data_IF_350119853285
#
_entry.id   IF_350119853285
#
_cell.length_a   1.000
_cell.length_b   1.000
_cell.length_c   1.000
_cell.angle_alpha   90.00
_cell.angle_beta   90.00
_cell.angle_gamma   90.00
#
_symmetry.space_group_name_H-M   'P 1'
#
loop_
_entity.id
_entity.type
_entity.pdbx_description
1 polymer ?
#
# COMPACT_ATOMS: atom_id res chain seq x y z
N UNK A 1 -6.84 -18.91 -4.05
CA UNK A 1 -7.00 -17.84 -5.23
C UNK A 1 -7.02 -16.52 -4.43
N UNK A 2 -5.97 -15.84 -4.53
CA UNK A 2 -5.62 -14.71 -3.47
C UNK A 2 -7.26 -13.68 -3.33
N UNK A 3 -7.69 -13.37 -2.32
CA UNK A 3 -8.13 -12.62 -1.69
C UNK A 3 -8.38 -10.95 -1.89
N UNK A 4 -9.22 -10.77 -3.24
CA UNK A 4 -9.00 -8.45 -2.92
C UNK A 4 -8.66 -8.06 -2.02
N UNK A 5 -8.27 -7.32 -1.98
CA UNK A 5 -7.46 -5.93 -1.11
C UNK A 5 -7.74 -4.41 -1.86
N UNK A 6 -8.90 -3.92 -1.02
CA UNK A 6 -9.18 -2.16 -1.57
C UNK A 6 -8.48 -1.78 -0.30
N UNK A 7 -7.66 -0.94 -0.54
CA UNK A 7 -6.87 0.22 0.48
C UNK A 7 -6.86 1.53 0.46
N UNK A 8 -7.70 2.17 1.21
CA UNK A 8 -8.06 3.70 1.38
C UNK A 8 -6.81 4.01 1.80
N UNK A 9 -6.01 4.77 0.96
CA UNK A 9 -5.28 5.57 1.29
C UNK A 9 -5.69 7.36 1.63
N UNK A 10 -6.05 7.78 2.74
CA UNK A 10 -6.81 9.09 2.79
C UNK A 10 -5.64 10.23 2.65
N UNK A 11 -4.39 10.09 2.83
CA UNK A 11 -3.35 11.18 2.49
C UNK A 11 -3.84 12.38 3.37
N UNK A 12 -3.65 13.47 3.24
CA UNK A 12 -3.76 14.08 4.83
C UNK A 12 -4.76 14.89 4.72
N UNK A 13 -6.02 14.03 4.88
CA UNK A 13 -7.60 14.52 4.86
C UNK A 13 -7.99 13.58 6.07
N UNK A 14 -9.23 14.82 6.38
CA UNK A 14 -9.99 14.51 7.56
C UNK A 14 -9.41 14.67 8.64
N UNK A 15 -9.70 15.52 9.85
CA UNK A 15 -9.39 14.95 11.48
C UNK A 15 -10.12 13.73 11.92
N UNK A 16 -9.88 13.78 13.36
CA UNK A 16 -10.05 12.53 14.05
C UNK A 16 -11.59 12.35 14.07
N UNK A 17 -12.54 13.60 14.15
CA UNK A 17 -13.90 13.11 13.92
C UNK A 17 -14.25 12.90 13.22
N UNK A 18 -14.06 13.35 11.71
CA UNK A 18 -14.45 13.24 10.28
C UNK A 18 -14.01 12.34 9.95
N UNK A 19 -12.63 11.51 10.58
CA UNK A 19 -12.54 10.02 10.25
C UNK A 19 -13.32 8.75 10.62
N UNK A 20 -13.67 9.05 12.38
CA UNK A 20 -14.74 8.25 12.61
C UNK A 20 -15.95 8.73 12.03
N UNK A 21 -16.61 9.86 11.81
CA UNK A 21 -17.87 10.01 10.66
C UNK A 21 -17.71 8.72 9.46
N UNK A 22 -16.80 9.24 8.46
CA UNK A 22 -16.62 8.43 7.35
C UNK A 22 -16.10 6.94 7.95
N UNK A 23 -15.26 6.27 8.62
CA UNK A 23 -15.19 4.54 9.26
C UNK A 23 -16.74 4.56 9.17
N UNK A 24 -17.71 4.79 10.10
CA UNK A 24 -18.55 4.57 10.16
C UNK A 24 -20.21 4.19 9.32
N UNK A 25 -19.60 5.52 8.40
CA UNK A 25 -20.61 5.21 7.01
C UNK A 25 -19.88 4.19 6.09
N UNK A 26 -18.40 4.35 6.42
CA UNK A 26 -17.96 3.12 5.41
C UNK A 26 -18.62 1.32 6.38
N UNK A 27 -18.73 1.29 7.61
CA UNK A 27 -19.45 0.45 7.63
C UNK A 27 -20.30 -0.36 7.67
N UNK A 28 -21.13 0.94 7.67
CA UNK A 28 -22.49 0.64 7.25
C UNK A 28 -22.80 0.23 5.49
N UNK A 29 -22.47 0.73 4.88
CA UNK A 29 -21.79 0.76 3.44
C UNK A 29 -21.40 -0.77 3.21
N UNK A 30 -20.38 -1.45 3.60
CA UNK A 30 -19.73 -2.43 3.39
C UNK A 30 -20.48 -3.76 4.31
N UNK A 31 -21.34 -3.39 5.13
CA UNK A 31 -22.18 -4.61 5.65
C UNK A 31 -22.48 -5.70 4.80
N UNK A 32 -22.36 -6.79 4.84
CA UNK A 32 -22.57 -8.06 4.06
C UNK A 32 -22.12 -8.35 2.80
N UNK A 33 -20.48 -7.54 2.58
CA UNK A 33 -19.53 -7.19 2.05
C UNK A 33 -18.08 -8.83 2.42
N UNK A 34 -18.78 -10.08 1.58
CA UNK A 34 -17.56 -11.09 1.32
C UNK A 34 -16.61 -11.20 0.34
N UNK A 35 -15.43 -11.76 0.62
CA UNK A 35 -14.55 -12.37 -0.40
C UNK A 35 -13.39 -11.27 -0.85
N UNK A 36 -13.60 -10.15 -0.32
CA UNK A 36 -12.83 -8.65 -0.32
C UNK A 36 -12.71 -8.33 0.89
N UNK A 37 -11.22 -8.04 1.37
CA UNK A 37 -10.68 -7.06 2.22
C UNK A 37 -10.46 -5.84 2.11
N UNK A 38 -11.24 -4.93 2.77
CA UNK A 38 -10.82 -3.48 2.47
C UNK A 38 -10.00 -2.98 4.13
N UNK A 39 -9.26 -2.34 4.12
CA UNK A 39 -8.26 -1.40 4.75
C UNK A 39 -8.65 0.38 4.92
N UNK A 40 -8.61 0.94 5.68
CA UNK A 40 -8.30 2.75 5.76
C UNK A 40 -7.03 2.58 6.23
N UNK A 41 -6.36 3.48 5.52
CA UNK A 41 -5.52 4.21 6.21
C UNK A 41 -5.55 5.77 6.15
N UNK A 42 -6.14 5.90 7.40
CA UNK A 42 -5.81 7.34 7.94
C UNK A 42 -5.24 7.89 8.60
N UNK A 43 -4.85 9.46 8.56
CA UNK A 43 -3.88 10.46 9.10
C UNK A 43 -2.91 9.80 10.51
N UNK A 44 -2.15 9.83 10.93
CA UNK A 44 -1.62 9.58 12.11
C UNK A 44 -2.56 9.66 13.77
N UNK A 45 -3.09 11.36 13.11
CA UNK A 45 -3.48 11.58 14.41
C UNK A 45 -4.82 11.27 14.35
N UNK A 46 -5.72 10.48 13.43
CA UNK A 46 -6.74 9.99 13.51
C UNK A 46 -7.19 8.27 13.86
N UNK A 47 -5.60 7.85 13.99
CA UNK A 47 -5.31 6.56 13.69
C UNK A 47 -6.14 5.46 15.26
N UNK A 48 -5.84 6.26 16.41
CA UNK A 48 -6.24 5.46 17.82
C UNK A 48 -7.69 5.52 18.09
N UNK A 49 -8.62 6.84 17.29
CA UNK A 49 -9.99 7.36 17.20
C UNK A 49 -10.29 5.84 16.29
N UNK A 50 -9.94 5.86 15.30
CA UNK A 50 -10.39 4.89 13.86
C UNK A 50 -10.19 3.48 14.53
N UNK A 51 -9.23 3.22 15.04
CA UNK A 51 -9.08 1.86 15.63
C UNK A 51 -9.93 1.13 16.72
N UNK A 52 -10.34 2.39 17.94
CA UNK A 52 -11.64 1.63 18.55
C UNK A 52 -12.40 1.84 18.16
N UNK A 53 -12.84 2.73 16.74
CA UNK A 53 -14.23 2.68 16.69
C UNK A 53 -14.91 1.43 15.94
N UNK A 54 -13.87 0.83 14.75
CA UNK A 54 -13.42 -0.73 14.11
C UNK A 54 -13.43 -1.51 15.03
N UNK A 55 -13.12 -1.79 16.26
CA UNK A 55 -12.93 -2.44 17.36
C UNK A 55 -14.33 -2.50 17.88
N UNK A 56 -15.44 -0.99 18.29
CA UNK A 56 -16.13 -1.04 18.97
C UNK A 56 -17.43 -1.42 18.19
N UNK A 57 -17.47 -1.52 17.04
CA UNK A 57 -18.60 -1.79 16.06
C UNK A 57 -18.36 -3.66 15.48
N UNK A 58 -17.35 -3.84 16.05
CA UNK A 58 -16.92 -5.31 15.59
C UNK A 58 -16.85 -5.10 13.69
N UNK A 59 -16.40 -4.36 12.89
CA UNK A 59 -16.11 -4.06 11.88
C UNK A 59 -15.01 -5.20 10.88
N UNK A 60 -15.36 -5.50 10.21
CA UNK A 60 -14.68 -6.13 9.37
C UNK A 60 -13.19 -5.39 8.06
N UNK A 61 -13.59 -3.92 8.51
CA UNK A 61 -13.09 -3.07 7.86
C UNK A 61 -11.06 -2.91 8.70
N UNK A 62 -9.94 -3.23 7.90
CA UNK A 62 -8.99 -3.48 8.71
C UNK A 62 -8.22 -1.83 8.52
N UNK A 63 -7.79 -2.42 9.95
CA UNK A 63 -7.08 -0.58 9.90
C UNK A 63 -5.52 -0.90 9.55
N UNK A 64 -5.10 0.40 8.44
CA UNK A 64 -3.50 1.04 7.81
C UNK A 64 -2.93 1.59 8.25
N UNK A 65 -1.88 2.01 8.28
CA UNK A 65 -1.47 3.27 8.52
C UNK A 65 -0.37 3.82 7.02
N UNK A 66 -0.30 5.02 7.40
CA UNK A 66 0.36 5.88 5.90
C UNK A 66 1.56 5.59 5.76
N UNK A 67 2.95 5.62 7.10
CA UNK A 67 3.86 5.47 7.00
C UNK A 67 4.69 4.70 8.10
N UNK A 68 5.74 4.84 8.36
CA UNK A 68 6.40 3.72 9.74
C UNK A 68 7.45 4.70 9.19
N UNK A 69 8.29 4.74 10.65
CA UNK A 69 9.71 5.08 11.04
C UNK A 69 10.75 3.18 11.29
N UNK A 70 11.72 2.84 10.61
CA UNK A 70 12.28 1.30 11.03
C UNK A 70 12.51 1.16 12.42
N UNK A 71 12.76 2.45 13.13
CA UNK A 71 13.60 2.00 14.76
C UNK A 71 12.00 1.53 15.52
N UNK A 72 12.29 0.38 16.30
CA UNK A 72 11.55 0.43 17.53
C UNK A 72 11.10 1.43 18.19
N UNK A 73 11.96 1.99 18.81
CA UNK A 73 11.91 3.31 19.78
C UNK A 73 13.22 4.31 19.31
N UNK A 74 13.06 5.51 20.22
CA UNK A 74 14.35 5.70 20.09
C UNK A 74 14.16 7.47 20.01
N UNK A 75 15.35 8.19 19.51
CA UNK A 75 15.15 9.75 19.45
C UNK A 75 14.63 10.40 17.77
N UNK A 76 13.72 10.19 17.57
CA UNK A 76 13.28 10.31 16.56
C UNK A 76 12.27 11.22 16.68
N UNK A 77 12.32 12.37 16.84
CA UNK A 77 10.97 13.31 17.36
C UNK A 77 9.99 13.32 16.13
N UNK A 78 8.79 13.02 16.28
CA UNK A 78 8.03 13.05 15.24
C UNK A 78 7.48 11.93 14.59
N UNK A 79 8.46 10.86 14.64
CA UNK A 79 7.87 9.39 13.72
C UNK A 79 7.35 8.48 14.63
N UNK A 80 6.66 8.17 13.98
CA UNK A 80 5.71 6.62 14.50
C UNK A 80 6.56 5.38 14.02
N UNK A 81 6.85 4.63 15.58
CA UNK A 81 7.28 3.52 15.47
C UNK A 81 6.71 1.74 14.92
N UNK A 82 6.74 0.68 14.42
CA UNK A 82 6.30 -0.23 13.58
C UNK A 82 5.18 -0.86 15.74
N UNK A 83 6.26 -0.89 16.69
CA UNK A 83 5.33 -1.20 17.70
C UNK A 83 4.00 -0.66 17.69
N UNK A 84 4.29 0.90 17.51
CA UNK A 84 2.95 1.68 18.52
C UNK A 84 2.00 1.52 17.07
N UNK A 85 2.17 1.17 16.02
CA UNK A 85 0.98 0.59 14.71
C UNK A 85 0.41 -0.54 15.46
N UNK A 86 1.49 -1.62 15.31
CA UNK A 86 1.36 -3.20 15.92
C UNK A 86 0.16 -2.76 17.33
N UNK A 87 0.86 -1.72 18.20
CA UNK A 87 -0.26 -1.50 19.44
C UNK A 87 -1.81 -1.29 19.32
N UNK A 88 -1.84 -0.57 18.44
CA UNK A 88 -3.36 -0.45 17.39
C UNK A 88 -4.36 -1.02 17.05
N UNK A 89 -3.87 -2.46 16.71
CA UNK A 89 -3.97 -3.48 15.48
C UNK A 89 -4.02 -3.22 14.34
N UNK A 90 -3.15 -2.40 13.58
CA UNK A 90 -2.79 -1.75 12.25
C UNK A 90 -2.26 -3.56 11.81
N UNK A 91 -2.94 -3.82 10.57
CA UNK A 91 -2.84 -4.81 9.65
C UNK A 91 -1.92 -4.80 8.71
N UNK A 92 -2.12 -3.29 7.67
CA UNK A 92 -0.95 -2.65 6.46
C UNK A 92 -0.50 -1.51 6.63
N UNK A 93 0.63 -1.41 6.41
CA UNK A 93 1.49 0.09 6.36
C UNK A 93 1.76 0.56 4.82
N UNK A 94 1.38 1.54 4.44
CA UNK A 94 2.31 2.21 3.32
C UNK A 94 3.57 2.29 3.39
N UNK A 95 4.60 2.05 2.46
CA UNK A 95 5.81 1.82 2.56
C UNK A 95 6.44 2.46 1.34
N UNK A 96 6.87 3.49 1.07
CA UNK A 96 7.85 4.20 0.20
C UNK A 96 6.77 4.82 -1.06
N UNK A 97 5.30 5.15 -0.70
CA UNK A 97 4.75 6.09 -1.62
C UNK A 97 4.78 6.85 -2.34
N UNK A 98 4.74 7.40 -3.28
CA UNK A 98 5.35 8.72 -3.98
C UNK A 98 5.45 9.75 -3.81
N UNK A 99 4.55 10.51 -3.19
CA UNK A 99 4.33 11.33 -2.14
C UNK A 99 5.46 11.68 -0.84
N UNK A 100 6.07 10.70 -0.81
CA UNK A 100 7.21 10.46 0.25
C UNK A 100 8.41 10.59 -0.15
N UNK A 101 8.43 9.65 -1.25
CA UNK A 101 9.72 9.89 -2.21
C UNK A 101 9.98 11.02 -2.76
N UNK A 102 9.17 11.82 -3.28
CA UNK A 102 9.09 12.95 -4.24
C UNK A 102 9.41 14.28 -3.70
N UNK A 103 8.31 14.31 -2.73
CA UNK A 103 7.92 15.89 -1.32
C UNK A 103 9.33 15.44 -0.42
N UNK A 104 8.96 14.35 0.12
CA UNK A 104 9.79 14.42 1.93
C UNK A 104 11.18 13.70 1.24
N UNK A 105 11.43 12.85 0.06
CA UNK A 105 13.05 12.64 -0.16
C UNK A 105 13.29 11.08 0.32
N UNK A 106 12.71 10.78 0.66
CA UNK A 106 12.73 9.16 0.90
C UNK A 106 13.17 8.36 -0.57
N UNK A 107 14.61 7.43 0.37
CA UNK A 107 15.53 7.04 -0.38
C UNK A 107 14.81 5.12 -0.53
N UNK A 108 15.13 4.70 -1.28
CA UNK A 108 14.76 2.92 -1.29
C UNK A 108 15.68 2.11 -0.19
N UNK A 109 16.69 2.73 -0.02
CA UNK A 109 17.42 1.85 1.33
C UNK A 109 16.80 2.24 2.30
N UNK A 110 16.07 3.44 2.93
CA UNK A 110 15.26 3.92 3.74
C UNK A 110 13.52 2.81 3.65
N UNK A 111 12.95 2.59 2.51
CA UNK A 111 11.94 2.05 1.96
C UNK A 111 11.97 0.52 2.45
N UNK A 112 12.97 0.15 2.20
CA UNK A 112 13.69 -1.23 2.54
C UNK A 112 13.14 -1.67 3.75
N UNK A 113 14.18 -0.63 4.36
CA UNK A 113 14.24 -0.76 6.04
C UNK A 113 13.03 -0.83 6.99
N UNK A 114 12.24 0.52 6.22
CA UNK A 114 10.42 0.49 6.69
C UNK A 114 9.86 -0.98 5.99
N UNK A 115 9.90 -1.87 4.82
CA UNK A 115 9.04 -2.55 4.86
C UNK A 115 9.92 -3.97 5.59
N UNK A 116 10.75 -4.13 5.74
CA UNK A 116 11.15 -5.18 6.84
C UNK A 116 10.76 -5.06 7.77
N UNK A 117 10.87 -3.59 8.96
CA UNK A 117 10.40 -3.25 9.89
C UNK A 117 8.97 -3.46 10.87
N UNK A 118 8.39 -3.76 9.25
CA UNK A 118 6.58 -3.67 9.45
C UNK A 118 6.23 -5.33 9.42
N UNK A 119 7.15 -5.50 8.50
CA UNK A 119 7.18 -7.67 8.56
C UNK A 119 7.53 -8.20 9.61
N UNK A 120 8.72 -7.66 10.44
CA UNK A 120 9.40 -8.29 11.63
C UNK A 120 8.34 -7.91 12.82
N UNK A 121 7.57 -6.97 12.87
CA UNK A 121 6.39 -6.54 13.66
C UNK A 121 4.95 -7.52 13.41
N UNK A 122 5.13 -8.01 11.97
CA UNK A 122 3.88 -9.03 11.86
C UNK A 122 2.23 -8.53 11.04
N UNK A 123 3.34 -7.19 10.46
CA UNK A 123 2.13 -6.42 9.73
C UNK A 123 2.69 -6.92 8.39
N UNK A 124 1.81 -6.17 7.70
CA UNK A 124 1.97 -6.23 5.92
C UNK A 124 2.20 -5.11 5.62
N UNK A 125 3.41 -4.61 5.00
CA UNK A 125 3.65 -3.53 3.99
C UNK A 125 3.00 -3.37 2.75
N UNK A 126 2.33 -2.32 2.40
CA UNK A 126 2.32 -1.68 0.99
C UNK A 126 3.20 -1.43 0.44
N UNK A 127 3.83 -2.31 -0.32
CA UNK A 127 5.26 -1.71 -0.93
C UNK A 127 4.73 -0.59 -2.37
N UNK A 128 5.37 1.02 -2.49
CA UNK A 128 4.96 1.72 -3.21
C UNK A 128 5.93 1.79 -4.02
N UNK A 129 5.52 0.87 -5.84
CA UNK A 129 5.95 1.42 -6.67
C UNK A 129 5.96 1.81 -7.76
N UNK A 130 6.51 2.80 -9.00
CA UNK A 130 5.93 3.63 -10.03
C UNK A 130 7.36 4.28 -10.39
N UNK A 131 7.15 5.20 -11.57
CA UNK A 131 7.86 5.89 -12.51
C UNK A 131 7.19 7.05 -12.33
N UNK A 132 7.92 8.05 -12.75
CA UNK A 132 7.21 9.40 -13.31
C UNK A 132 6.98 9.54 -14.69
N UNK A 133 6.27 11.03 -15.26
CA UNK A 133 6.17 11.06 -16.25
C UNK A 133 7.41 10.77 -16.86
N UNK A 134 8.68 11.18 -16.69
CA UNK A 134 9.89 11.70 -17.79
C UNK A 134 10.90 10.50 -17.73
N UNK A 135 10.34 9.31 -16.24
CA UNK A 135 11.09 8.38 -16.75
C UNK A 135 10.31 6.80 -17.73
N UNK A 136 8.78 7.41 -17.53
CA UNK A 136 7.72 6.61 -18.74
C UNK A 136 8.48 7.06 -20.24
N UNK A 137 8.17 8.51 -20.57
CA UNK A 137 8.92 9.00 -21.64
C UNK A 137 9.99 8.33 -22.60
N UNK A 138 11.14 8.57 -21.52
CA UNK A 138 12.10 7.81 -21.72
C UNK A 138 12.49 6.06 -21.51
N UNK A 139 11.54 5.75 -21.59
CA UNK A 139 11.11 4.24 -21.61
C UNK A 139 11.98 3.76 -20.86
N UNK A 140 12.18 4.17 -19.14
CA UNK A 140 12.58 3.83 -18.22
C UNK A 140 11.41 3.30 -17.21
N UNK A 141 10.40 3.32 -17.65
CA UNK A 141 9.35 2.92 -16.90
C UNK A 141 9.65 1.24 -15.55
N UNK A 142 9.45 0.77 -16.67
CA UNK A 142 10.01 -0.96 -16.31
C UNK A 142 11.62 -1.38 -15.39
N UNK A 143 12.56 -0.59 -15.76
CA UNK A 143 13.83 -0.48 -14.85
C UNK A 143 13.88 0.25 -14.01
N UNK A 144 12.82 1.05 -13.83
CA UNK A 144 12.76 1.97 -12.11
C UNK A 144 12.06 1.50 -11.23
N UNK A 145 11.24 0.46 -12.20
CA UNK A 145 9.76 -0.19 -10.87
C UNK A 145 11.15 -1.36 -10.81
N UNK A 146 11.46 -2.21 -11.25
CA UNK A 146 12.26 -3.23 -10.90
C UNK A 146 13.73 -2.62 -10.01
N UNK A 147 14.04 -1.65 -10.37
CA UNK A 147 15.43 -1.10 -9.27
C UNK A 147 14.74 -1.02 -8.10
N UNK A 148 13.57 -0.34 -7.78
CA UNK A 148 13.06 -0.24 -6.06
C UNK A 148 12.42 -1.78 -5.87
N UNK A 149 11.90 -2.72 -6.61
CA UNK A 149 11.66 -4.23 -5.87
C UNK A 149 13.06 -4.58 -5.35
N UNK A 150 13.71 -4.52 -6.16
CA UNK A 150 15.06 -4.99 -6.12
C UNK A 150 16.19 -4.80 -4.99
N UNK A 151 16.08 -3.04 -4.57
CA UNK A 151 16.29 -2.86 -3.71
C UNK A 151 15.47 -3.08 -2.24
N UNK A 152 14.13 -3.14 -2.47
CA UNK A 152 13.08 -3.05 -1.02
C UNK A 152 13.37 -4.58 -0.61
N UNK A 153 13.35 -5.55 -1.40
CA UNK A 153 13.29 -6.58 -1.33
C UNK A 153 14.44 -7.95 -1.56
N UNK A 154 15.43 -7.24 -1.55
CA UNK A 154 17.00 -8.15 -1.57
C UNK A 154 17.40 -8.97 -0.61
N UNK A 155 16.66 -8.73 0.70
CA UNK A 155 17.01 -9.56 2.09
C UNK A 155 15.48 -10.55 2.27
N UNK A 156 14.49 -10.46 1.16
CA UNK A 156 13.33 -11.21 1.29
C UNK A 156 13.16 -12.71 1.09
N UNK A 157 13.00 -13.53 1.64
CA UNK A 157 12.23 -15.03 1.39
C UNK A 157 11.31 -15.29 0.54
N UNK A 158 11.21 -15.99 -0.19
CA UNK A 158 10.09 -16.82 -1.20
C UNK A 158 8.45 -16.53 0.24
N UNK A 159 9.00 -17.47 1.21
CA UNK A 159 7.43 -17.59 2.05
C UNK A 159 7.29 -16.29 2.89
N UNK A 160 8.44 -15.46 3.10
CA UNK A 160 8.19 -13.84 3.60
C UNK A 160 7.11 -12.55 2.84
N UNK A 161 7.82 -12.92 1.06
CA UNK A 161 7.04 -12.46 0.16
C UNK A 161 5.22 -13.10 0.31
N UNK A 162 5.62 -14.43 0.01
CA UNK A 162 4.19 -14.82 -0.04
C UNK A 162 3.09 -14.62 0.97
N UNK A 163 3.33 -14.42 2.35
CA UNK A 163 2.89 -14.96 3.12
C UNK A 163 2.35 -13.07 3.85
N UNK A 164 3.74 -12.13 3.68
CA UNK A 164 3.71 -10.76 4.21
C UNK A 164 4.28 -9.51 2.83
N UNK A 165 3.78 -9.56 2.19
CA UNK A 165 3.66 -8.62 0.98
C UNK A 165 2.50 -8.08 0.26
N UNK A 166 2.18 -6.96 0.36
CA UNK A 166 1.55 -6.28 -0.59
C UNK A 166 2.28 -5.59 -1.58
N UNK A 167 2.29 -5.52 -2.79
CA UNK A 167 2.78 -4.37 -3.93
C UNK A 167 1.80 -3.43 -4.53
N UNK A 168 1.73 -1.96 -4.53
CA UNK A 168 1.25 -0.87 -4.71
C UNK A 168 1.59 -0.22 -6.09
N UNK A 169 1.62 -0.56 -7.07
CA UNK A 169 1.85 0.10 -8.26
C UNK A 169 1.30 1.78 -8.62
N UNK A 170 1.96 2.38 -8.85
CA UNK A 170 1.21 3.79 -8.57
C UNK A 170 2.52 4.82 -9.96
N UNK A 171 1.37 4.50 -11.30
CA UNK A 171 1.68 5.65 -12.36
C UNK A 171 1.75 7.10 -12.02
N UNK A 172 2.96 7.73 -11.05
CA UNK A 172 2.92 8.92 -10.36
C UNK A 172 2.39 9.79 -11.40
N UNK A 173 3.07 9.54 -12.82
CA UNK A 173 2.08 10.68 -13.65
C UNK A 173 0.66 10.62 -13.53
N UNK A 174 0.11 9.74 -13.37
CA UNK A 174 -1.23 9.74 -13.07
C UNK A 174 -2.13 10.06 -11.68
N UNK A 175 -1.14 10.47 -10.72
CA UNK A 175 -1.56 10.57 -9.58
C UNK A 175 -1.95 12.18 -9.38
N UNK A 176 -2.91 12.76 -9.27
CA UNK A 176 -3.68 14.39 -8.95
C UNK A 176 -3.12 15.30 -10.19
N UNK A 177 -3.03 14.40 -11.28
CA UNK A 177 -2.07 15.32 -12.64
C UNK A 177 -3.12 16.20 -13.26
N UNK A 178 -4.58 15.59 -13.55
CA UNK A 178 -5.52 15.21 -14.25
C UNK A 178 -5.65 14.34 -15.56
N UNK A 179 -4.40 13.51 -15.87
CA UNK A 179 -4.03 12.34 -16.25
C UNK A 179 -4.76 11.11 -15.71
N UNK A 180 -5.53 10.20 -16.30
CA UNK A 180 -5.46 8.72 -16.14
C UNK A 180 -4.77 8.00 -16.79
N UNK A 181 -4.39 6.88 -15.88
CA UNK A 181 -3.42 5.53 -16.81
C UNK A 181 -4.74 4.74 -17.36
N UNK A 182 -4.57 4.71 -18.65
CA UNK A 182 -5.69 3.32 -18.87
C UNK A 182 -5.45 1.70 -18.51
N UNK A 183 -6.71 1.14 -18.54
CA UNK A 183 -6.80 -0.25 -18.24
C UNK A 183 -5.25 -0.99 -18.34
N UNK A 184 -4.87 -0.93 -19.66
CA UNK A 184 -3.94 -1.34 -20.30
C UNK A 184 -2.46 -1.08 -19.85
N UNK A 185 -2.59 0.32 -19.61
CA UNK A 185 -1.02 0.78 -18.48
C UNK A 185 -1.19 0.03 -17.60
N UNK A 186 -2.45 -0.08 -16.31
CA UNK A 186 -2.26 -0.64 -15.22
C UNK A 186 -1.58 -2.01 -15.34
N UNK A 187 -2.62 -3.00 -16.02
CA UNK A 187 -1.98 -4.05 -16.43
C UNK A 187 -0.88 -4.20 -17.05
N UNK A 188 -0.36 -3.84 -17.44
CA UNK A 188 1.09 -4.27 -18.15
C UNK A 188 2.09 -4.10 -17.26
N UNK A 189 2.02 -3.23 -16.57
CA UNK A 189 3.09 -3.04 -15.48
C UNK A 189 2.83 -3.96 -14.10
N UNK A 190 1.39 -4.22 -13.83
CA UNK A 190 1.67 -5.23 -12.79
C UNK A 190 1.16 -6.82 -13.10
N UNK A 191 1.55 -6.97 -14.45
CA UNK A 191 2.12 -8.24 -15.10
C UNK A 191 3.65 -8.36 -14.81
N UNK A 192 4.08 -7.36 -15.42
CA UNK A 192 5.83 -7.04 -15.56
C UNK A 192 6.19 -7.48 -13.98
N UNK A 193 5.68 -6.61 -13.05
CA UNK A 193 5.65 -7.06 -11.51
C UNK A 193 5.48 -8.46 -11.15
N UNK A 194 4.32 -8.85 -11.39
CA UNK A 194 4.21 -10.95 -11.59
C UNK A 194 5.22 -11.76 -11.28
N UNK A 195 5.64 -11.15 -13.15
CA UNK A 195 7.36 -11.82 -13.83
C UNK A 195 8.33 -12.11 -13.20
N UNK A 196 8.53 -10.19 -12.74
CA UNK A 196 9.58 -10.18 -11.98
C UNK A 196 9.67 -11.20 -10.58
N UNK A 197 7.92 -11.07 -9.86
CA UNK A 197 8.71 -11.99 -8.47
C UNK A 197 8.42 -13.33 -8.79
N UNK A 198 7.90 -14.07 -9.75
CA UNK A 198 7.79 -15.36 -10.20
C UNK A 198 9.34 -15.55 -10.71
N UNK A 199 10.29 -14.77 -11.39
CA UNK A 199 11.81 -15.12 -11.39
C UNK A 199 12.35 -15.02 -10.23
N UNK A 200 12.08 -14.52 -9.06
CA UNK A 200 13.04 -14.15 -8.41
C UNK A 200 12.94 -14.88 -6.91
N UNK A 201 11.40 -14.91 -6.95
CA UNK A 201 10.86 -15.93 -5.28
C UNK A 201 10.26 -17.29 -5.85
N UNK A 202 10.01 -17.30 -7.09
CA UNK A 202 9.22 -18.85 -7.67
C UNK A 202 7.95 -18.41 -7.80
N UNK A 203 7.07 -19.29 -8.95
CA UNK A 203 5.66 -19.15 -9.06
C UNK A 203 4.85 -18.99 -7.69
N UNK A 204 5.06 -19.67 -6.90
CA UNK A 204 4.16 -20.49 -6.04
C UNK A 204 4.37 -19.34 -5.27
N UNK A 205 5.47 -18.58 -4.90
CA UNK A 205 5.33 -17.02 -3.87
C UNK A 205 4.64 -16.11 -4.99
N UNK A 206 4.89 -15.90 -5.75
CA UNK A 206 4.60 -15.20 -6.87
C UNK A 206 2.95 -15.15 -6.64
N UNK A 207 2.52 -16.16 -6.83
CA UNK A 207 1.34 -16.26 -7.01
C UNK A 207 0.40 -15.92 -5.61
N UNK A 208 0.74 -15.82 -4.92
CA UNK A 208 0.37 -15.55 -3.61
C UNK A 208 0.11 -13.86 -3.23
N UNK A 209 1.21 -13.38 -3.81
CA UNK A 209 1.18 -11.75 -3.30
C UNK A 209 0.05 -10.82 -3.96
N UNK A 210 -0.78 -9.91 -3.52
CA UNK A 210 -1.54 -9.03 -3.84
C UNK A 210 -0.66 -7.91 -4.52
N UNK A 211 -1.19 -7.63 -6.15
CA UNK A 211 -0.44 -6.36 -6.00
C UNK A 211 -1.87 -5.59 -6.67
N UNK A 212 -1.59 -4.27 -6.43
CA UNK A 212 -2.88 -3.34 -6.39
C UNK A 212 -2.52 -2.28 -7.38
N UNK A 213 -3.20 -1.29 -8.30
CA UNK A 213 -3.14 -0.51 -9.11
C UNK A 213 -3.20 0.58 -7.81
N UNK A 214 -2.66 2.02 -8.15
CA UNK A 214 -2.24 2.94 -6.86
C UNK A 214 -2.21 3.67 -7.63
N UNK A 215 -3.22 4.19 -8.52
CA UNK A 215 -3.45 5.74 -9.68
C UNK A 215 -4.37 5.90 -9.40
N UNK A 216 -4.74 7.24 -9.71
CA UNK A 216 -6.72 7.68 -9.41
C UNK A 216 -7.27 6.89 -9.98
N UNK A 217 -7.90 6.52 -8.80
CA UNK A 217 -9.63 5.42 -9.25
C UNK A 217 -10.63 6.16 -8.38
N UNK A 218 -11.76 6.25 -9.47
CA UNK A 218 -12.72 6.58 -9.40
C UNK A 218 -13.93 5.64 -9.29
N UNK A 219 -15.30 6.05 -8.79
CA UNK A 219 -16.41 5.34 -8.98
C UNK A 219 -16.59 4.77 -10.57
N UNK A 220 -16.28 5.69 -12.04
CA UNK A 220 -16.39 5.71 -13.15
C UNK A 220 -15.24 4.91 -13.68
N UNK A 221 -13.85 4.56 -13.28
CA UNK A 221 -13.08 3.94 -13.58
C UNK A 221 -12.98 2.43 -13.16
N UNK A 222 -13.33 2.82 -12.11
CA UNK A 222 -12.86 1.39 -10.93
C UNK A 222 -13.09 0.12 -11.62
N UNK A 223 -14.81 0.08 -12.57
CA UNK A 223 -14.98 -1.38 -12.95
C UNK A 223 -14.33 -1.68 -14.22
N UNK A 224 -13.18 -0.80 -14.70
CA UNK A 224 -12.49 -1.03 -15.63
C UNK A 224 -11.55 -1.46 -15.39
N UNK A 225 -10.75 -0.76 -14.45
CA UNK A 225 -9.48 -1.46 -14.26
C UNK A 225 -9.48 -2.72 -13.15
N UNK A 226 -10.94 -3.19 -12.62
CA UNK A 226 -10.64 -4.42 -11.65
C UNK A 226 -11.11 -5.61 -13.11
N UNK A 227 -11.82 -5.32 -13.68
CA UNK A 227 -12.03 -6.51 -14.80
C UNK A 227 -10.73 -6.64 -15.46
N UNK A 228 -9.70 -5.96 -15.36
CA UNK A 228 -8.19 -6.63 -16.22
C UNK A 228 -7.78 -7.97 -15.64
N UNK A 229 -7.31 -9.35 -16.04
CA UNK A 229 -6.62 -10.28 -15.48
C UNK A 229 -5.99 -9.94 -14.80
#
# INVERSE_FOLDING_TARGET
MRTPLVAGNWKMHKDHREAVELVRELDGLLAGLEGVEVSVCPPFTALSDVARTLEDSGSPILLGAQDVYPAPEGAFTGEISPRMLRALGVRYVIVGHSERREIIGEKDDLVAAKARAVLEEGMVPILCVGETLEEREEGKAVSKVQGQLEAALSAWTGDEVSTGLVIAYEPIWAIGTGRTATPEDAQEMNSFIRGWLAERFGQDAASEVRILYGGSVKPDNAGELMAMP
#
